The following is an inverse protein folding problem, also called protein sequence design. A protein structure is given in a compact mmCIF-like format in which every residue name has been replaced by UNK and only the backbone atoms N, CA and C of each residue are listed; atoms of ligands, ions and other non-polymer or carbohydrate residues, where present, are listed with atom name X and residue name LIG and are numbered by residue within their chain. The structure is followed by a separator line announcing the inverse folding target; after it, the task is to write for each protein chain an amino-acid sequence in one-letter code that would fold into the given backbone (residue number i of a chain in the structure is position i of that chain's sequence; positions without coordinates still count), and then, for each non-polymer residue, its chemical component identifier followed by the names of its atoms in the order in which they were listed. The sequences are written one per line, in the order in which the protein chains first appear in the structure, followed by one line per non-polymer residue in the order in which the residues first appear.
data_IF_567576012871
#
_entry.id   IF_567576012871
#
_cell.length_a   1.000
_cell.length_b   1.000
_cell.length_c   1.000
_cell.angle_alpha   90.00
_cell.angle_beta   90.00
_cell.angle_gamma   90.00
#
_symmetry.space_group_name_H-M   'P 1'
#
loop_
_entity.id
_entity.type
_entity.pdbx_description
1 polymer ?
#
# COMPACT_ATOMS: atom_id res chain seq x y z
N UNK A 1 12.79 -1.09 -8.71
CA UNK A 1 12.18 -1.27 -7.42
C UNK A 1 10.65 -0.75 -8.40
N UNK A 2 9.64 -1.40 -8.82
CA UNK A 2 8.77 -0.30 -9.26
C UNK A 2 7.67 -0.03 -8.39
N UNK A 3 6.59 1.02 -8.36
CA UNK A 3 6.26 1.94 -7.68
C UNK A 3 5.29 0.92 -6.53
N UNK A 4 4.31 -0.05 -7.23
CA UNK A 4 3.79 -0.92 -6.67
C UNK A 4 4.95 -1.38 -5.50
N UNK A 5 5.75 -2.38 -5.32
CA UNK A 5 6.38 -2.64 -4.65
C UNK A 5 6.61 -1.74 -3.38
N UNK A 6 7.21 -0.57 -3.51
CA UNK A 6 7.50 0.51 -2.60
C UNK A 6 6.12 0.86 -1.90
N UNK A 7 4.97 0.83 -2.26
CA UNK A 7 3.56 0.97 -1.34
C UNK A 7 3.17 -0.19 -1.09
N UNK A 8 3.33 -1.33 -1.38
CA UNK A 8 3.00 -2.50 -0.44
C UNK A 8 3.86 -3.03 0.78
N UNK A 9 5.74 -2.19 0.13
CA UNK A 9 6.25 -2.55 1.70
C UNK A 9 6.00 -1.49 2.60
N UNK A 10 5.22 -0.35 2.18
CA UNK A 10 5.09 0.46 2.82
C UNK A 10 3.82 0.62 3.59
N UNK A 11 2.61 -0.29 3.04
CA UNK A 11 1.43 -0.49 3.92
C UNK A 11 1.50 -1.58 4.92
N UNK A 12 2.69 -2.91 4.44
CA UNK A 12 3.33 -4.20 5.34
C UNK A 12 4.04 -2.72 6.70
N UNK A 13 4.87 -2.36 6.47
CA UNK A 13 5.31 -1.53 7.59
C UNK A 13 3.61 -0.44 8.15
N UNK A 14 3.18 -0.13 8.27
CA UNK A 14 1.93 0.33 8.48
C UNK A 14 1.24 -0.43 9.42
N UNK A 15 0.90 -1.50 8.74
CA UNK A 15 -0.21 -2.20 9.50
C UNK A 15 0.60 -3.29 10.60
N UNK A 16 1.58 -3.28 10.29
CA UNK A 16 2.49 -3.43 11.80
C UNK A 16 2.09 -3.05 13.04
N UNK A 17 2.37 -1.30 12.67
CA UNK A 17 2.19 -0.76 14.08
C UNK A 17 0.83 0.00 14.06
N UNK A 18 0.16 0.23 13.33
CA UNK A 18 -1.48 0.87 13.24
C UNK A 18 -2.17 0.02 12.66
N UNK A 19 -3.52 -0.07 13.12
CA UNK A 19 -4.68 -0.49 13.31
C UNK A 19 -5.52 -0.17 11.46
N UNK A 20 -5.30 -1.42 10.95
CA UNK A 20 -6.06 -1.21 9.29
C UNK A 20 -6.70 0.06 8.96
N UNK A 21 -7.83 -0.34 9.79
CA UNK A 21 -8.87 0.98 9.62
C UNK A 21 -8.35 2.59 9.84
N UNK A 22 -7.36 2.74 10.54
CA UNK A 22 -6.44 3.91 10.69
C UNK A 22 -5.43 4.34 9.93
N UNK A 23 -5.28 3.61 8.86
CA UNK A 23 -4.27 3.96 7.83
C UNK A 23 -5.25 4.37 7.09
N UNK A 24 -4.65 5.64 6.50
CA UNK A 24 -5.31 6.53 5.46
C UNK A 24 -4.04 6.26 4.07
N UNK A 25 -4.07 6.41 2.86
CA UNK A 25 -3.53 6.39 1.77
C UNK A 25 -2.71 7.34 1.74
N UNK A 26 -2.93 8.63 2.13
CA UNK A 26 -2.00 9.76 2.73
C UNK A 26 -0.39 8.85 3.05
N UNK A 27 -0.61 8.31 4.56
CA UNK A 27 0.47 7.84 4.99
C UNK A 27 0.89 6.84 4.16
N UNK A 28 0.11 6.25 3.89
CA UNK A 28 0.93 5.11 2.75
C UNK A 28 1.78 5.82 1.73
N UNK A 29 1.30 6.85 1.13
CA UNK A 29 1.89 7.30 0.29
C UNK A 29 3.16 8.10 0.53
N UNK A 30 2.76 8.77 1.59
CA UNK A 30 4.23 9.73 2.40
C UNK A 30 5.73 8.66 3.04
N UNK A 31 5.08 7.21 2.98
CA UNK A 31 6.21 6.38 3.64
C UNK A 31 6.69 5.31 2.15
N UNK A 32 5.39 5.44 1.58
CA UNK A 32 6.41 4.99 0.23
C UNK A 32 6.97 5.89 -0.77
N UNK A 33 7.18 7.32 -0.35
CA UNK A 33 7.91 8.06 -1.34
C UNK A 33 7.32 8.48 -2.42
N UNK A 34 5.55 8.09 -2.70
CA UNK A 34 5.06 8.57 -3.75
C UNK A 34 4.15 9.09 -4.00
N UNK A 35 3.25 9.84 -4.80
CA UNK A 35 2.70 10.71 -5.29
C UNK A 35 1.31 9.89 -5.06
N UNK A 36 0.41 10.72 -4.76
CA UNK A 36 -1.12 10.02 -4.70
C UNK A 36 -1.68 9.60 -6.16
N UNK A 37 -1.17 10.51 -7.01
CA UNK A 37 -1.18 10.03 -8.34
C UNK A 37 -0.92 8.68 -8.60
N UNK A 38 0.25 8.74 -8.38
CA UNK A 38 0.80 7.27 -8.62
C UNK A 38 0.19 5.85 -8.04
N UNK A 39 -0.19 6.43 -6.82
CA UNK A 39 -0.72 5.51 -5.80
C UNK A 39 -2.29 4.96 -6.57
N UNK A 40 -2.71 5.73 -6.88
CA UNK A 40 -4.33 5.69 -7.98
C UNK A 40 -4.20 5.32 -9.06
N UNK A 41 -2.86 5.07 -9.76
CA UNK A 41 -2.37 4.18 -10.93
C UNK A 41 -2.46 2.48 -10.47
N UNK A 42 -1.92 2.45 -9.84
CA UNK A 42 -1.58 0.77 -8.86
C UNK A 42 -2.82 0.64 -8.18
N UNK A 43 -3.46 1.13 -7.54
CA UNK A 43 -4.58 0.63 -6.16
C UNK A 43 -5.75 1.79 -6.41
N UNK A 44 -6.41 1.43 -6.54
CA UNK A 44 -7.82 2.34 -6.00
C UNK A 44 -8.09 2.82 -4.50
N UNK A 45 -7.66 1.68 -3.77
CA UNK A 45 -7.99 2.00 -2.17
C UNK A 45 -6.76 1.02 -1.75
N UNK A 46 -6.50 1.34 -0.27
CA UNK A 46 -6.46 0.48 0.83
C UNK A 46 -6.21 -1.06 0.93
N UNK A 47 -7.47 -1.62 0.36
CA UNK A 47 -8.09 -2.81 0.08
C UNK A 47 -7.60 -3.45 -1.15
N UNK A 48 -7.29 -2.73 -2.38
CA UNK A 48 -6.83 -3.33 -3.20
C UNK A 48 -5.17 -3.16 -3.08
N UNK A 49 -4.29 -3.19 -1.98
CA UNK A 49 -3.02 -3.41 -1.76
C UNK A 49 -3.40 -4.35 -1.04
N UNK A 50 -4.21 -5.29 -0.07
CA UNK A 50 -4.75 -6.61 0.71
C UNK A 50 -4.99 -7.54 -0.70
N UNK A 51 -5.96 -7.18 -1.62
CA UNK A 51 -5.91 -8.25 -2.38
C UNK A 51 -4.30 -8.50 -3.18
N UNK A 52 -3.70 -7.54 -3.21
CA UNK A 52 -2.63 -7.78 -4.11
C UNK A 52 -1.66 -8.35 -3.34
N UNK A 53 -1.25 -8.40 -2.23
CA UNK A 53 -0.55 -8.75 -1.31
C UNK A 53 -1.33 -10.66 -1.26
N UNK A 54 -2.14 -10.89 -0.57
CA UNK A 54 -3.03 -12.00 -1.01
C UNK A 54 -2.78 -13.09 -2.09
N UNK A 55 -3.15 -12.56 -3.29
CA UNK A 55 -3.01 -12.96 -4.49
C UNK A 55 -1.51 -13.33 -4.62
N UNK A 56 -0.34 -12.81 -4.25
CA UNK A 56 0.93 -12.85 -4.63
C UNK A 56 1.74 -13.40 -3.22
N UNK A 57 0.93 -14.22 -2.32
CA UNK A 57 1.38 -15.09 -1.33
C UNK A 57 0.06 -16.46 -1.32
N UNK A 58 -0.78 -16.46 -2.21
CA UNK A 58 -1.37 -18.15 -2.69
C UNK A 58 -0.66 -18.40 -4.10
N UNK A 59 -0.31 -17.41 -4.88
CA UNK A 59 0.44 -17.80 -6.37
C UNK A 59 1.38 -18.13 -6.34
#
# INVERSE_FOLDING_TARGET
MSGTDAIIKAFKELVATTPYDKITVYEICEKAGVSRKTFYVHFQNKSGIVSKIVYDDIV
#
